data_IF_446945896052
#
_entry.id   IF_446945896052
#
_cell.length_a   1.000
_cell.length_b   1.000
_cell.length_c   1.000
_cell.angle_alpha   90.00
_cell.angle_beta   90.00
_cell.angle_gamma   90.00
#
_symmetry.space_group_name_H-M   'P 1'
#
loop_
_entity.id
_entity.type
_entity.pdbx_description
1 polymer ?
#
# COMPACT_ATOMS: atom_id res chain seq x y z
N UNK A 1 6.37 -22.16 16.39
CA UNK A 1 4.86 -22.65 16.90
C UNK A 1 4.43 -22.41 18.20
N UNK A 2 4.78 -22.76 19.59
CA UNK A 2 4.54 -22.62 20.66
C UNK A 2 4.32 -21.32 21.40
N UNK A 3 5.03 -20.20 20.59
CA UNK A 3 4.48 -18.71 20.88
C UNK A 3 3.04 -18.14 20.13
N UNK A 4 2.38 -19.04 19.48
CA UNK A 4 1.44 -18.63 18.50
C UNK A 4 0.39 -18.62 18.89
N UNK A 5 -0.57 -17.66 18.89
CA UNK A 5 -1.81 -17.43 19.34
C UNK A 5 -2.52 -18.92 18.96
N UNK A 6 -2.17 -19.75 17.85
CA UNK A 6 -3.05 -21.07 18.01
C UNK A 6 -2.44 -22.03 18.78
N UNK A 7 -1.76 -21.69 19.64
CA UNK A 7 -1.23 -22.50 21.39
C UNK A 7 -2.36 -22.74 22.14
N UNK A 8 -2.81 -23.22 23.41
CA UNK A 8 -3.51 -23.51 24.34
C UNK A 8 -2.36 -24.64 25.22
N UNK A 9 -2.88 -24.10 26.27
CA UNK A 9 -2.32 -24.58 27.84
C UNK A 9 -3.47 -25.09 28.34
N UNK A 10 -3.74 -26.07 28.76
CA UNK A 10 -4.45 -26.85 29.22
C UNK A 10 -4.14 -28.25 30.16
N UNK A 11 -4.23 -28.05 31.71
CA UNK A 11 -3.91 -29.47 32.41
C UNK A 11 -2.73 -30.13 31.98
N UNK A 12 -1.34 -29.57 32.27
CA UNK A 12 -0.26 -30.01 31.68
C UNK A 12 0.18 -30.58 30.43
N UNK A 13 -1.22 -30.25 29.51
CA UNK A 13 -0.97 -30.82 27.98
C UNK A 13 -1.09 -29.24 26.92
N UNK A 14 -0.05 -29.14 25.89
CA UNK A 14 -0.38 -28.24 25.24
C UNK A 14 -1.20 -28.66 23.62
N UNK A 15 -1.92 -27.80 23.29
CA UNK A 15 -2.46 -28.01 21.96
C UNK A 15 -2.25 -26.95 20.61
N UNK A 16 -2.22 -27.37 19.74
CA UNK A 16 -1.92 -25.97 18.32
C UNK A 16 -2.64 -26.92 17.86
N UNK A 17 -3.60 -25.77 17.07
CA UNK A 17 -4.57 -25.95 15.85
C UNK A 17 -4.40 -25.22 15.28
N UNK A 18 -4.71 -25.71 13.93
CA UNK A 18 -4.76 -24.84 12.66
C UNK A 18 -5.97 -25.55 11.52
N UNK A 19 -6.22 -25.19 10.54
CA UNK A 19 -6.94 -25.12 9.27
C UNK A 19 -6.31 -25.81 8.44
N UNK A 20 -4.72 -25.96 8.48
CA UNK A 20 -3.73 -26.35 7.75
C UNK A 20 -3.24 -27.27 7.80
N UNK A 21 -3.56 -28.04 6.51
CA UNK A 21 -2.70 -29.66 6.67
C UNK A 21 -1.15 -29.82 6.93
N UNK A 22 -0.52 -29.08 5.76
CA UNK A 22 0.63 -29.12 5.75
C UNK A 22 1.41 -28.52 7.15
N UNK A 23 0.48 -27.64 8.01
CA UNK A 23 1.34 -27.08 9.69
C UNK A 23 1.22 -28.27 10.22
N UNK A 24 -0.21 -28.69 10.49
CA UNK A 24 -0.05 -29.97 11.51
C UNK A 24 1.30 -31.19 11.57
N UNK A 25 1.50 -31.61 10.26
CA UNK A 25 2.04 -32.59 9.36
C UNK A 25 3.64 -32.14 9.90
N UNK A 26 3.75 -30.83 9.44
CA UNK A 26 5.17 -30.47 9.41
C UNK A 26 5.41 -30.30 11.58
N UNK A 27 4.18 -29.57 11.94
CA UNK A 27 4.34 -29.67 13.29
C UNK A 27 4.59 -30.92 14.36
N UNK A 28 3.83 -32.22 13.83
CA UNK A 28 4.21 -33.34 14.38
C UNK A 28 5.80 -33.78 14.05
N UNK A 29 6.33 -33.37 12.96
CA UNK A 29 7.26 -33.96 12.34
C UNK A 29 9.07 -33.77 13.09
N UNK A 30 8.34 -31.84 13.42
CA UNK A 30 9.23 -31.23 14.55
C UNK A 30 9.15 -31.91 15.71
N UNK A 31 7.94 -32.74 16.67
CA UNK A 31 7.72 -33.15 17.75
C UNK A 31 8.85 -34.37 17.48
N UNK A 32 8.12 -35.45 16.65
CA UNK A 32 9.22 -36.60 16.19
C UNK A 32 10.89 -36.59 16.46
N UNK A 33 11.35 -35.31 15.76
CA UNK A 33 12.28 -34.82 15.88
C UNK A 33 13.34 -34.43 17.18
N UNK A 34 12.15 -34.04 18.05
CA UNK A 34 12.40 -33.95 19.12
C UNK A 34 12.30 -35.15 20.07
N UNK A 35 12.29 -36.38 19.62
CA UNK A 35 11.79 -37.49 20.39
C UNK A 35 10.74 -37.34 21.61
N UNK A 36 9.76 -36.23 20.67
CA UNK A 36 8.48 -36.43 21.14
C UNK A 36 7.59 -37.17 19.96
N UNK A 37 7.44 -37.95 20.43
CA UNK A 37 6.18 -39.20 19.88
C UNK A 37 4.94 -39.52 20.24
N UNK A 38 4.61 -39.45 21.78
CA UNK A 38 3.51 -39.49 22.19
C UNK A 38 2.56 -38.14 21.94
N UNK A 39 1.98 -37.86 20.66
CA UNK A 39 0.79 -36.81 20.95
C UNK A 39 -0.47 -37.26 19.95
N UNK A 40 -1.38 -36.95 19.91
CA UNK A 40 -2.50 -37.00 19.51
C UNK A 40 -2.63 -36.29 18.72
N UNK A 41 -3.59 -36.89 17.20
CA UNK A 41 -3.75 -35.48 16.16
C UNK A 41 -5.44 -35.64 15.84
N UNK A 42 -6.58 -34.55 15.82
CA UNK A 42 -7.75 -35.21 16.08
C UNK A 42 -8.05 -33.97 14.55
N UNK A 43 -8.86 -34.52 14.13
CA UNK A 43 -9.52 -33.48 13.16
C UNK A 43 -10.95 -33.27 13.92
N UNK A 44 -11.05 -31.93 14.09
CA UNK A 44 -12.39 -31.39 14.44
C UNK A 44 -13.36 -30.50 13.40
N UNK A 45 -14.04 -30.82 12.97
CA UNK A 45 -14.69 -30.41 11.97
C UNK A 45 -13.49 -30.12 10.59
N UNK A 46 -13.32 -28.86 10.17
CA UNK A 46 -11.80 -28.55 9.47
C UNK A 46 -10.89 -27.83 10.29
N UNK A 47 -10.54 -28.10 11.21
CA UNK A 47 -9.44 -27.48 12.67
C UNK A 47 -8.71 -29.20 12.99
N UNK A 48 -7.32 -29.16 12.43
CA UNK A 48 -6.68 -30.36 12.85
C UNK A 48 -5.90 -29.31 13.98
N UNK A 49 -5.90 -30.53 15.42
CA UNK A 49 -5.47 -30.43 16.76
C UNK A 49 -4.68 -31.36 17.14
N UNK A 50 -3.18 -31.09 16.98
CA UNK A 50 -2.30 -31.62 17.79
C UNK A 50 -2.42 -31.36 19.41
N UNK A 51 -2.19 -32.61 20.32
CA UNK A 51 -2.12 -32.40 21.49
C UNK A 51 -0.58 -33.33 22.16
N UNK A 52 -0.12 -32.50 23.14
CA UNK A 52 1.11 -33.33 23.63
C UNK A 52 1.45 -32.89 25.22
N UNK A 53 2.10 -33.45 25.91
CA UNK A 53 2.37 -33.07 27.45
C UNK A 53 3.24 -32.11 26.90
N UNK A 54 3.16 -31.11 28.51
CA UNK A 54 3.95 -29.70 28.36
C UNK A 54 5.13 -29.83 28.98
N UNK A 55 5.35 -30.94 29.52
CA UNK A 55 6.48 -31.56 30.21
C UNK A 55 7.71 -32.02 29.75
N UNK A 56 7.20 -32.33 28.35
CA UNK A 56 8.55 -32.68 26.93
C UNK A 56 8.92 -31.43 26.66
N UNK A 57 8.67 -30.15 27.10
CA UNK A 57 8.83 -29.07 26.27
C UNK A 57 9.38 -27.72 27.38
N UNK A 58 9.03 -27.96 28.69
CA UNK A 58 9.72 -27.08 29.67
C UNK A 58 11.19 -27.33 29.75
N UNK A 59 12.14 -28.16 29.33
CA UNK A 59 13.23 -28.89 29.17
C UNK A 59 14.19 -27.58 28.11
N UNK A 60 13.14 -27.33 26.82
CA UNK A 60 13.80 -26.04 25.79
C UNK A 60 13.55 -24.88 26.10
N UNK A 61 12.78 -24.47 27.34
CA UNK A 61 12.32 -23.07 27.22
C UNK A 61 13.92 -22.11 28.08
N UNK A 62 14.89 -23.02 28.45
CA UNK A 62 15.70 -22.28 28.88
C UNK A 62 17.25 -22.34 27.98
N UNK A 63 16.39 -20.79 26.79
CA UNK A 63 17.74 -20.67 25.65
C UNK A 63 17.98 -19.06 26.48
N UNK A 64 18.50 -18.69 27.03
CA UNK A 64 18.58 -16.87 27.60
C UNK A 64 19.30 -16.45 26.88
N UNK A 65 19.64 -16.48 25.30
CA UNK A 65 19.81 -15.94 24.49
C UNK A 65 19.59 -16.64 23.48
N UNK A 66 19.14 -16.01 22.01
CA UNK A 66 19.30 -16.86 20.87
C UNK A 66 20.53 -15.62 19.87
N UNK A 67 20.66 -16.70 19.22
CA UNK A 67 21.83 -16.24 17.93
C UNK A 67 21.16 -15.47 16.61
N UNK A 68 21.31 -15.13 15.57
CA UNK A 68 20.51 -14.82 14.55
C UNK A 68 19.74 -15.97 13.79
N UNK A 69 20.36 -16.80 13.94
CA UNK A 69 19.59 -17.66 12.66
C UNK A 69 18.48 -18.22 13.88
N UNK A 70 18.85 -18.53 14.93
CA UNK A 70 17.95 -19.09 15.89
C UNK A 70 16.49 -18.24 16.32
N UNK A 71 17.18 -16.48 15.77
CA UNK A 71 15.71 -15.86 15.71
C UNK A 71 15.32 -15.98 14.35
N UNK A 72 16.18 -16.44 13.44
CA UNK A 72 15.33 -16.41 12.37
C UNK A 72 14.01 -17.49 12.23
N UNK A 73 14.76 -18.63 12.93
CA UNK A 73 13.58 -20.31 13.18
C UNK A 73 12.44 -20.06 14.04
N UNK A 74 12.43 -18.71 14.91
CA UNK A 74 11.57 -18.35 15.73
C UNK A 74 10.93 -17.55 15.17
N UNK A 75 10.66 -16.39 14.52
CA UNK A 75 9.95 -16.12 13.71
C UNK A 75 9.32 -16.84 12.52
N UNK A 76 10.03 -17.49 11.93
CA UNK A 76 9.40 -18.62 11.13
C UNK A 76 8.27 -19.14 11.96
N UNK A 77 9.21 -19.76 12.50
CA UNK A 77 8.26 -20.90 13.77
C UNK A 77 6.88 -20.20 14.15
N UNK A 78 6.90 -18.82 14.60
CA UNK A 78 5.78 -17.92 15.29
C UNK A 78 4.49 -17.62 13.47
N UNK A 79 5.10 -17.48 12.64
CA UNK A 79 4.75 -17.47 11.29
C UNK A 79 3.77 -18.62 10.96
N UNK A 80 4.50 -19.42 10.82
CA UNK A 80 4.23 -20.75 10.33
C UNK A 80 2.67 -21.65 11.45
N UNK A 81 2.75 -21.08 12.46
CA UNK A 81 1.92 -20.95 13.85
C UNK A 81 0.69 -20.45 13.63
N UNK A 82 0.93 -18.86 13.59
CA UNK A 82 -0.58 -18.34 13.34
C UNK A 82 -0.07 -17.05 12.54
N UNK A 83 0.47 -17.09 11.40
CA UNK A 83 0.79 -15.94 10.36
C UNK A 83 -0.15 -15.77 9.22
N UNK A 84 -0.20 -14.81 9.16
CA UNK A 84 -1.19 -14.26 7.90
C UNK A 84 -0.94 -13.28 6.86
N UNK A 85 -1.00 -13.58 5.42
CA UNK A 85 -0.82 -12.18 4.39
C UNK A 85 -1.46 -12.08 3.50
N UNK A 86 -2.06 -11.05 3.45
CA UNK A 86 -3.16 -10.50 2.31
C UNK A 86 -2.90 -11.14 0.75
N UNK A 87 -3.83 -10.78 0.27
CA UNK A 87 -3.31 -10.77 -1.08
C UNK A 87 -2.56 -9.35 -1.24
N UNK A 88 -1.11 -9.04 -2.18
CA UNK A 88 -0.84 -8.10 -2.45
C UNK A 88 -0.94 -7.08 -3.48
N UNK A 89 -2.04 -7.64 -4.58
CA UNK A 89 -2.58 -6.77 -5.49
C UNK A 89 -3.34 -5.67 -4.44
N UNK A 90 -4.46 -6.51 -3.21
CA UNK A 90 -5.24 -5.47 -2.66
C UNK A 90 -4.40 -4.80 -1.72
N UNK A 91 -4.01 -5.16 -1.10
CA UNK A 91 -3.17 -4.45 0.12
C UNK A 91 -2.25 -5.37 0.84
N UNK A 92 -1.02 -4.50 1.48
CA UNK A 92 0.09 -4.94 2.39
C UNK A 92 -0.29 -5.00 3.55
N UNK A 93 -0.30 -6.02 4.09
CA UNK A 93 -1.25 -6.44 5.53
C UNK A 93 -0.43 -8.11 5.56
N UNK A 94 0.70 -8.19 6.52
CA UNK A 94 0.94 -9.52 7.48
C UNK A 94 0.84 -9.12 9.11
N UNK A 95 0.70 -10.05 8.97
CA UNK A 95 0.11 -10.15 10.47
C UNK A 95 0.75 -11.77 11.17
N UNK A 96 1.00 -11.77 12.52
CA UNK A 96 1.53 -13.04 13.27
C UNK A 96 1.06 -12.80 14.74
N UNK A 97 -0.07 -13.52 14.91
CA UNK A 97 -0.89 -14.03 16.10
C UNK A 97 0.33 -14.30 16.99
N UNK A 98 0.09 -13.92 18.25
CA UNK A 98 1.26 -14.26 19.60
C UNK A 98 0.32 -14.45 20.84
N UNK A 99 0.46 -15.54 21.29
CA UNK A 99 0.05 -16.17 23.05
C UNK A 99 0.21 -14.52 23.86
N UNK A 100 1.14 -14.38 24.13
CA UNK A 100 1.36 -13.27 25.12
C UNK A 100 2.30 -12.02 24.61
N UNK A 101 1.61 -11.04 25.73
CA UNK A 101 2.47 -9.77 25.29
C UNK A 101 3.96 -9.91 25.61
N UNK A 102 4.52 -10.78 26.50
CA UNK A 102 6.33 -10.67 26.35
C UNK A 102 6.82 -11.45 25.04
N UNK A 103 6.32 -12.40 24.37
CA UNK A 103 6.53 -13.07 23.71
C UNK A 103 6.47 -11.96 22.42
N UNK A 104 5.22 -11.42 22.21
CA UNK A 104 5.00 -10.06 20.62
C UNK A 104 5.91 -8.79 20.90
N UNK A 105 6.11 -8.38 22.27
CA UNK A 105 7.58 -7.23 22.45
C UNK A 105 8.67 -7.96 22.24
N UNK A 106 9.28 -9.61 22.25
CA UNK A 106 10.53 -10.14 22.22
C UNK A 106 10.69 -10.28 20.84
N UNK A 107 9.55 -10.52 19.97
CA UNK A 107 9.72 -11.20 18.17
C UNK A 107 9.59 -9.66 17.60
N UNK A 108 9.22 -8.36 18.12
CA UNK A 108 8.82 -6.85 17.92
C UNK A 108 10.63 -6.36 18.00
N UNK A 109 11.41 -6.33 18.60
CA UNK A 109 12.66 -6.19 18.80
C UNK A 109 13.90 -7.05 18.04
N UNK A 110 13.40 -8.37 18.08
CA UNK A 110 14.18 -9.28 17.27
C UNK A 110 13.56 -8.90 15.45
N UNK A 111 12.45 -7.88 15.30
CA UNK A 111 12.19 -7.94 13.63
C UNK A 111 13.32 -6.19 13.60
N UNK A 112 13.02 -5.37 14.43
CA UNK A 112 14.06 -3.89 14.54
C UNK A 112 15.89 -4.49 14.17
N UNK A 113 16.07 -5.11 14.84
CA UNK A 113 17.58 -5.94 14.79
C UNK A 113 17.75 -6.13 12.94
N UNK A 114 16.46 -6.52 12.24
CA UNK A 114 16.92 -6.76 10.74
C UNK A 114 16.14 -5.97 10.30
N UNK A 115 16.15 -4.41 10.59
CA UNK A 115 15.17 -3.26 10.23
C UNK A 115 13.71 -3.59 9.66
N UNK A 116 13.22 -4.28 10.40
CA UNK A 116 11.51 -4.15 9.78
C UNK A 116 10.59 -3.62 10.81
N UNK A 117 10.56 -2.77 10.16
CA UNK A 117 8.89 -1.60 11.40
C UNK A 117 7.69 -3.17 11.47
N UNK A 118 7.62 -3.36 12.45
CA UNK A 118 5.93 -3.68 12.96
C UNK A 118 5.54 -3.03 14.05
N UNK A 119 4.49 -3.68 14.24
CA UNK A 119 3.44 -2.88 15.69
C UNK A 119 2.75 -3.83 16.19
N UNK A 120 2.21 -4.15 17.40
CA UNK A 120 1.61 -4.58 18.21
C UNK A 120 0.23 -4.55 18.52
N UNK A 121 -0.88 -4.98 18.35
CA UNK A 121 -2.09 -4.59 18.54
C UNK A 121 -2.71 -5.94 19.31
N UNK A 122 -3.54 -5.72 20.58
CA UNK A 122 -4.12 -6.54 20.96
C UNK A 122 -5.76 -7.02 20.70
N UNK A 123 -5.89 -8.02 20.33
CA UNK A 123 -7.79 -8.67 20.02
C UNK A 123 -8.13 -9.67 20.52
N UNK A 124 -9.34 -9.06 21.46
CA UNK A 124 -9.61 -10.37 22.67
C UNK A 124 -8.48 -11.09 23.24
N UNK A 125 -7.92 -10.52 24.03
CA UNK A 125 -6.86 -11.01 24.72
C UNK A 125 -5.62 -11.72 24.19
N UNK A 126 -5.58 -11.95 22.86
CA UNK A 126 -4.57 -12.20 22.00
C UNK A 126 -3.54 -10.80 21.74
N UNK A 127 -2.68 -11.38 20.77
CA UNK A 127 -1.66 -10.14 20.68
C UNK A 127 -1.57 -10.09 19.07
N UNK A 128 -1.23 -9.68 18.07
CA UNK A 128 -1.04 -9.63 16.94
C UNK A 128 0.11 -8.31 16.97
N UNK A 129 1.04 -8.90 16.42
CA UNK A 129 2.63 -8.49 15.36
C UNK A 129 1.95 -8.08 13.59
N UNK A 130 1.60 -7.16 13.38
CA UNK A 130 0.97 -6.79 12.04
C UNK A 130 2.10 -5.86 11.66
N UNK A 131 2.62 -5.86 10.01
CA UNK A 131 3.35 -5.33 8.91
C UNK A 131 2.60 -4.93 8.06
N UNK A 132 2.31 -3.47 7.93
CA UNK A 132 1.50 -2.84 6.55
C UNK A 132 2.26 -2.32 5.14
N UNK A 133 3.60 -2.01 5.82
CA UNK A 133 4.90 -1.71 4.62
C UNK A 133 4.94 -2.90 3.62
N UNK A 134 4.92 -2.64 2.28
CA UNK A 134 5.27 -3.86 1.52
C UNK A 134 7.35 -3.83 0.96
N UNK A 135 8.04 -3.18 1.80
CA UNK A 135 9.24 -3.35 1.77
C UNK A 135 9.68 -4.34 3.30
N UNK A 136 8.89 -3.66 4.01
CA UNK A 136 9.09 -4.69 5.34
C UNK A 136 8.47 -6.22 5.46
N UNK A 137 7.54 -6.36 4.57
CA UNK A 137 6.91 -7.68 4.34
C UNK A 137 7.65 -9.00 3.19
N UNK A 138 8.35 -7.78 2.71
CA UNK A 138 9.37 -8.42 1.85
C UNK A 138 10.46 -9.09 2.22
N UNK A 139 11.24 -8.12 3.60
CA UNK A 139 11.95 -8.35 3.95
C UNK A 139 11.57 -9.38 5.03
N UNK A 140 10.56 -9.07 5.87
CA UNK A 140 10.36 -10.57 6.47
C UNK A 140 9.66 -11.80 5.68
N UNK A 141 9.58 -12.04 4.71
CA UNK A 141 9.25 -13.19 3.76
C UNK A 141 10.59 -13.66 3.30
N UNK A 142 11.83 -12.92 3.34
CA UNK A 142 12.91 -13.08 2.97
C UNK A 142 14.02 -14.07 4.66
N UNK A 143 13.20 -13.45 5.67
CA UNK A 143 13.79 -13.88 6.62
C UNK A 143 13.26 -14.94 6.99
N UNK A 144 12.33 -15.28 7.03
CA UNK A 144 11.84 -16.95 7.01
C UNK A 144 12.33 -17.55 6.18
N UNK A 145 13.00 -17.68 5.01
CA UNK A 145 13.15 -18.35 3.94
C UNK A 145 12.17 -18.19 2.74
N UNK A 146 11.06 -17.77 3.03
CA UNK A 146 9.72 -18.11 2.11
C UNK A 146 10.16 -17.48 0.70
N UNK A 147 11.74 -17.66 -0.17
CA UNK A 147 12.24 -17.21 -1.63
C UNK A 147 11.30 -16.79 -2.66
N UNK A 148 10.55 -17.87 -2.75
CA UNK A 148 9.16 -18.15 -4.17
C UNK A 148 8.55 -16.97 -3.78
N UNK A 149 7.75 -17.02 -2.80
CA UNK A 149 6.80 -15.53 -2.23
C UNK A 149 7.30 -14.65 -2.34
N UNK A 150 8.81 -14.15 -1.86
CA UNK A 150 9.29 -12.91 -1.95
C UNK A 150 9.14 -12.78 -3.64
N UNK A 151 9.49 -13.42 -4.70
CA UNK A 151 9.55 -12.89 -5.61
C UNK A 151 8.60 -12.36 -6.61
N UNK A 152 7.42 -13.73 -6.33
CA UNK A 152 5.86 -13.03 -6.85
C UNK A 152 5.39 -11.99 -5.71
N UNK A 153 5.24 -11.67 -4.71
CA UNK A 153 5.59 -10.12 -3.94
C UNK A 153 6.09 -9.24 -4.62
N UNK A 154 7.21 -9.09 -4.94
CA UNK A 154 8.41 -8.40 -5.63
C UNK A 154 7.31 -7.76 -7.08
N UNK A 155 7.61 -8.97 -7.94
CA UNK A 155 6.38 -8.71 -9.01
C UNK A 155 5.08 -7.67 -8.75
N UNK A 156 4.69 -8.23 -7.39
CA UNK A 156 3.31 -7.06 -7.81
C UNK A 156 3.37 -5.94 -7.18
N UNK A 157 4.23 -6.18 -6.16
CA UNK A 157 5.02 -4.42 -5.70
C UNK A 157 5.21 -3.79 -7.01
N UNK A 158 6.47 -4.12 -7.43
CA UNK A 158 6.81 -3.36 -8.88
C UNK A 158 5.62 -2.82 -10.18
N UNK A 159 4.37 -3.96 -10.37
CA UNK A 159 3.64 -3.93 -11.20
C UNK A 159 2.58 -2.58 -10.73
N UNK A 160 2.20 -2.75 -9.23
CA UNK A 160 1.46 -1.69 -8.49
C UNK A 160 2.10 -0.37 -8.72
N UNK A 161 3.47 0.05 -8.14
CA UNK A 161 4.20 1.48 -8.37
C UNK A 161 4.23 2.01 -9.50
N UNK A 162 4.52 1.25 -10.80
CA UNK A 162 4.03 1.67 -12.31
C UNK A 162 2.67 1.82 -12.76
N UNK A 163 1.45 1.11 -11.83
CA UNK A 163 0.29 1.92 -12.21
C UNK A 163 0.09 3.03 -11.62
N UNK A 164 -0.01 2.59 -10.45
CA UNK A 164 0.46 4.36 -9.49
C UNK A 164 0.95 5.31 -10.53
N UNK A 165 2.26 5.11 -10.64
CA UNK A 165 2.71 6.57 -11.47
C UNK A 165 2.19 6.57 -12.48
N UNK A 166 1.74 5.85 -13.37
CA UNK A 166 0.64 6.00 -14.86
C UNK A 166 -0.43 7.02 -14.43
N UNK A 167 -1.08 6.65 -13.61
CA UNK A 167 -2.51 7.09 -12.92
C UNK A 167 -2.13 8.43 -12.28
N UNK A 168 -1.33 8.93 -11.83
CA UNK A 168 -0.63 9.85 -11.12
C UNK A 168 -0.56 10.99 -12.36
N UNK A 169 0.34 10.55 -13.84
CA UNK A 169 0.28 11.08 -15.01
C UNK A 169 -1.01 11.29 -15.64
N UNK A 170 -1.36 10.43 -15.31
CA UNK A 170 -2.79 10.66 -16.28
C UNK A 170 -3.84 11.40 -15.59
N UNK A 171 -3.88 11.56 -14.42
CA UNK A 171 -4.39 12.05 -13.74
C UNK A 171 -4.40 13.98 -13.95
N UNK A 172 -2.86 14.10 -13.40
CA UNK A 172 -2.30 15.17 -13.60
C UNK A 172 -2.48 16.17 -15.21
N UNK A 173 -2.84 15.20 -16.31
CA UNK A 173 -2.83 15.77 -17.19
C UNK A 173 -3.98 16.10 -18.11
N UNK A 174 -5.28 15.01 -17.36
CA UNK A 174 -5.93 15.39 -17.57
C UNK A 174 -7.11 16.57 -16.43
N UNK A 175 -6.39 16.69 -15.22
CA UNK A 175 -6.75 18.11 -14.80
C UNK A 175 -6.24 19.15 -15.79
N UNK A 176 -5.10 19.33 -16.37
CA UNK A 176 -4.60 20.59 -16.63
C UNK A 176 -5.74 21.01 -17.75
N UNK A 177 -5.83 19.48 -18.67
CA UNK A 177 -6.80 19.98 -20.27
C UNK A 177 -8.11 20.08 -19.71
N UNK A 178 -8.57 19.93 -18.64
CA UNK A 178 -9.73 20.59 -18.07
C UNK A 178 -9.69 21.91 -17.71
N UNK A 179 -8.74 22.29 -17.13
CA UNK A 179 -8.47 23.08 -16.27
C UNK A 179 -8.42 24.33 -17.62
N UNK A 180 -8.00 23.72 -19.07
CA UNK A 180 -7.31 24.27 -20.26
C UNK A 180 -8.70 24.32 -20.57
N UNK A 181 -10.09 24.00 -20.78
CA UNK A 181 -10.96 23.76 -21.79
C UNK A 181 -12.25 24.62 -20.93
N UNK A 182 -12.31 24.65 -19.86
CA UNK A 182 -12.95 25.40 -18.89
C UNK A 182 -12.75 26.95 -18.75
N UNK A 183 -11.40 27.55 -18.84
CA UNK A 183 -10.81 28.82 -19.25
C UNK A 183 -11.47 29.29 -20.32
N UNK A 184 -11.03 28.17 -21.37
CA UNK A 184 -11.37 28.42 -23.33
C UNK A 184 -13.17 29.10 -23.08
N UNK A 185 -13.42 27.83 -22.46
CA UNK A 185 -14.91 28.11 -22.47
C UNK A 185 -15.56 29.60 -22.03
N UNK A 186 -14.55 29.83 -20.89
CA UNK A 186 -15.20 31.44 -20.11
C UNK A 186 -14.80 32.71 -20.89
N UNK A 187 -13.49 32.41 -21.57
CA UNK A 187 -12.80 33.30 -22.83
C UNK A 187 -13.74 33.70 -23.66
N UNK A 188 -14.29 32.37 -24.53
CA UNK A 188 -15.16 32.57 -25.79
C UNK A 188 -16.23 33.04 -25.42
N UNK A 189 -16.92 32.96 -23.82
CA UNK A 189 -18.42 33.36 -23.58
C UNK A 189 -18.10 34.91 -23.22
N UNK A 190 -17.32 35.31 -22.99
CA UNK A 190 -16.87 36.74 -22.73
C UNK A 190 -16.31 37.46 -24.01
N UNK A 191 -16.06 36.75 -25.05
CA UNK A 191 -15.59 37.61 -26.45
C UNK A 191 -17.04 38.02 -26.63
N UNK A 192 -17.67 36.73 -27.09
CA UNK A 192 -18.82 36.78 -27.57
C UNK A 192 -20.23 37.53 -26.60
N UNK A 193 -20.12 38.05 -25.35
CA UNK A 193 -21.04 39.31 -24.85
C UNK A 193 -20.37 40.23 -25.09
N UNK A 194 -18.91 40.59 -25.46
CA UNK A 194 -18.53 41.74 -26.11
C UNK A 194 -18.84 42.27 -27.13
N UNK A 195 -18.95 41.14 -28.09
CA UNK A 195 -19.44 40.85 -29.41
C UNK A 195 -21.56 41.91 -29.61
N UNK A 196 -21.80 40.78 -28.97
CA UNK A 196 -23.65 41.30 -28.61
C UNK A 196 -23.49 42.62 -28.47
N UNK A 197 -22.94 43.23 -27.36
CA UNK A 197 -23.35 44.25 -26.68
C UNK A 197 -22.83 45.17 -27.18
N UNK A 198 -21.58 45.59 -28.59
CA UNK A 198 -20.89 46.19 -29.23
C UNK A 198 -19.57 46.90 -28.66
N UNK A 199 -19.33 46.34 -27.45
CA UNK A 199 -18.56 46.73 -27.14
C UNK A 199 -16.76 46.13 -27.49
N UNK A 200 -16.95 44.97 -28.53
CA UNK A 200 -15.79 44.42 -29.22
C UNK A 200 -14.98 45.26 -29.89
N UNK A 201 -15.98 46.30 -30.57
CA UNK A 201 -15.29 47.08 -31.83
C UNK A 201 -14.48 48.45 -30.99
N UNK A 202 -14.90 48.65 -30.15
CA UNK A 202 -13.91 49.33 -28.85
C UNK A 202 -12.64 48.75 -28.38
N UNK A 203 -12.18 47.78 -28.49
CA UNK A 203 -11.04 47.15 -28.00
C UNK A 203 -9.45 47.30 -28.74
N UNK A 204 -8.59 47.35 -28.09
CA UNK A 204 -7.44 48.09 -29.40
C UNK A 204 -7.13 46.56 -29.56
N UNK A 205 -6.39 46.95 -31.11
CA UNK A 205 -6.18 46.03 -31.98
C UNK A 205 -5.60 44.45 -30.95
N UNK A 206 -4.06 44.37 -30.79
CA UNK A 206 -3.90 43.62 -30.05
C UNK A 206 -4.38 42.58 -28.77
N UNK A 207 -6.36 42.99 -28.06
CA UNK A 207 -7.32 42.48 -27.64
C UNK A 207 -8.19 41.63 -28.77
N UNK A 208 -8.38 42.62 -30.14
CA UNK A 208 -8.80 42.24 -31.17
C UNK A 208 -8.15 40.83 -31.43
N UNK A 209 -7.07 40.58 -32.05
CA UNK A 209 -6.32 39.77 -32.42
C UNK A 209 -6.36 38.35 -31.60
N UNK A 210 -6.16 38.84 -30.54
CA UNK A 210 -6.05 37.47 -29.37
C UNK A 210 -7.75 37.19 -29.09
N UNK A 211 -8.27 37.47 -28.97
CA UNK A 211 -10.15 37.42 -28.93
C UNK A 211 -10.70 36.63 -30.31
N UNK A 212 -10.15 36.94 -31.48
CA UNK A 212 -10.86 36.07 -32.96
C UNK A 212 -10.15 35.06 -32.74
N UNK A 213 -8.42 35.07 -32.68
CA UNK A 213 -7.43 33.90 -32.91
C UNK A 213 -8.35 32.70 -31.65
N UNK A 214 -8.67 32.78 -30.38
CA UNK A 214 -9.24 32.23 -29.58
C UNK A 214 -10.81 31.93 -29.96
N UNK A 215 -11.60 32.41 -30.66
CA UNK A 215 -13.09 31.89 -31.48
C UNK A 215 -12.34 31.29 -32.72
N UNK A 216 -11.28 31.17 -33.20
CA UNK A 216 -10.97 30.26 -34.50
C UNK A 216 -10.43 29.10 -33.75
N UNK A 217 -9.97 29.17 -32.67
CA UNK A 217 -8.84 27.94 -32.16
C UNK A 217 -9.45 27.28 -30.57
N UNK A 218 -10.51 27.32 -30.35
CA UNK A 218 -10.95 26.74 -28.98
C UNK A 218 -9.95 25.63 -27.89
N UNK A 219 -9.61 24.98 -28.54
CA UNK A 219 -8.73 24.09 -28.33
C UNK A 219 -7.49 24.26 -27.96
N UNK A 220 -6.64 24.84 -28.63
CA UNK A 220 -5.44 25.35 -28.83
C UNK A 220 -5.19 26.11 -27.14
N UNK A 221 -3.89 25.94 -26.70
CA UNK A 221 -3.42 26.51 -25.50
C UNK A 221 -2.79 27.62 -25.63
N UNK A 222 -2.53 28.72 -24.44
CA UNK A 222 -2.27 29.68 -24.60
C UNK A 222 -0.55 30.21 -25.03
N UNK A 223 -0.03 28.95 -25.06
CA UNK A 223 1.44 29.14 -25.96
C UNK A 223 0.97 28.96 -27.22
N UNK A 224 0.35 28.44 -27.60
CA UNK A 224 0.51 28.31 -29.27
C UNK A 224 -0.70 29.53 -30.06
N UNK A 225 -1.55 30.24 -28.89
CA UNK A 225 -2.24 31.26 -29.50
C UNK A 225 -1.36 31.96 -29.37
N UNK A 226 -0.22 32.30 -28.61
CA UNK A 226 0.59 33.37 -28.53
C UNK A 226 1.79 33.32 -29.61
N UNK A 227 1.71 32.10 -30.30
CA UNK A 227 2.36 31.82 -31.46
C UNK A 227 1.55 32.05 -32.40
N UNK A 228 0.75 32.01 -33.02
CA UNK A 228 -0.48 32.50 -33.78
C UNK A 228 -0.32 33.81 -33.91
N UNK A 229 -0.33 34.85 -33.17
CA UNK A 229 0.08 36.44 -33.03
C UNK A 229 0.50 37.08 -33.99
N UNK A 230 0.39 38.37 -35.07
CA UNK A 230 1.53 38.59 -36.03
C UNK A 230 2.72 38.96 -35.25
N UNK A 231 2.80 39.32 -33.64
CA UNK A 231 3.57 39.71 -32.77
C UNK A 231 3.23 38.64 -31.55
N UNK A 232 4.23 37.23 -31.93
CA UNK A 232 4.40 36.25 -31.05
C UNK A 232 4.55 37.04 -29.49
N UNK A 233 3.44 36.43 -28.74
CA UNK A 233 3.83 36.61 -27.08
C UNK A 233 3.96 35.86 -26.33
N UNK A 234 4.66 35.41 -25.47
CA UNK A 234 4.65 34.22 -23.89
C UNK A 234 3.15 33.80 -23.59
N UNK A 235 3.33 32.78 -22.74
CA UNK A 235 2.14 32.45 -22.51
C UNK A 235 1.41 33.24 -21.89
N UNK A 236 2.24 34.38 -20.30
CA UNK A 236 2.25 35.87 -20.18
C UNK A 236 0.75 36.51 -20.76
N UNK A 237 1.44 36.66 -21.66
CA UNK A 237 1.29 38.43 -22.52
C UNK A 237 -0.08 37.67 -22.61
N UNK A 238 -0.39 36.40 -23.71
CA UNK A 238 -1.92 35.73 -24.08
C UNK A 238 -2.72 35.50 -23.06
N UNK A 239 -2.48 34.78 -21.78
CA UNK A 239 -3.38 34.94 -20.49
C UNK A 239 -3.68 36.22 -19.91
N UNK A 240 -2.73 37.86 -19.92
CA UNK A 240 -3.30 38.97 -19.55
C UNK A 240 -3.79 39.45 -20.89
N UNK A 241 -3.66 39.24 -21.24
CA UNK A 241 -4.43 39.73 -23.01
C UNK A 241 -6.01 39.42 -22.85
N UNK A 242 -6.49 38.06 -22.41
CA UNK A 242 -7.33 37.53 -22.68
C UNK A 242 -8.13 37.69 -21.08
N UNK A 243 -7.23 37.57 -19.89
CA UNK A 243 -8.25 38.35 -18.89
C UNK A 243 -8.37 39.53 -19.27
N UNK A 244 -8.03 40.69 -19.69
CA UNK A 244 -8.38 41.83 -19.70
C UNK A 244 -9.65 41.88 -20.30
N UNK A 245 -9.98 41.46 -21.90
CA UNK A 245 -11.30 41.14 -22.49
C UNK A 245 -12.58 40.56 -21.57
N UNK A 246 -12.10 39.50 -20.79
CA UNK A 246 -13.13 39.34 -19.82
C UNK A 246 -13.76 40.25 -18.64
N UNK A 247 -12.46 41.33 -18.12
CA UNK A 247 -12.65 41.55 -17.38
C UNK A 247 -13.55 42.74 -17.85
N UNK A 248 -13.59 43.54 -19.03
CA UNK A 248 -14.11 44.11 -19.85
C UNK A 248 -15.44 43.80 -19.76
N UNK A 249 -15.47 42.58 -20.17
CA UNK A 249 -17.05 41.86 -20.01
C UNK A 249 -17.81 41.78 -19.40
N UNK A 250 -17.54 42.05 -18.05
CA UNK A 250 -18.48 41.63 -16.97
C UNK A 250 -18.41 43.39 -16.11
N UNK A 251 -17.99 44.72 -17.09
CA UNK A 251 -18.11 45.95 -16.78
C UNK A 251 -19.30 46.47 -17.41
N UNK A 252 -20.53 46.72 -16.16
CA UNK A 252 -22.04 47.12 -16.90
C UNK A 252 -21.91 48.30 -17.60
#
# INVERSE_FOLDING_TARGET
YLISSNIANEDNKIKFSTENEYNINRFAKLLNNMNISDYEIELQGKIFVITFSKRKVEELENIETLNVEQIKWLIRGAYLGAGSINNPEKKYHLEIGIADVENANQIVQYLKEFDIKSNIVEKKGEYAIYIKDGEAISKILALIGANKSVLKFEEIRVQREMNNKINRIVNCETANLNKTINASIEQIEAIKRLKSNGKFEKLDEPLKEIAELRLKNPNSNLIELGKMLKNPVGKSGVNYRLKRIMEMSNEK
#
